data_IF_064842683973
#
_entry.id   IF_064842683973
#
_cell.length_a   1.000
_cell.length_b   1.000
_cell.length_c   1.000
_cell.angle_alpha   90.00
_cell.angle_beta   90.00
_cell.angle_gamma   90.00
#
_symmetry.space_group_name_H-M   'P 1'
#
loop_
_entity.id
_entity.type
_entity.pdbx_description
1 polymer ?
#
# COMPACT_ATOMS: atom_id res chain seq x y z
N UNK A 1 2.81 44.42 -10.67
CA UNK A 1 3.59 43.23 -10.32
C UNK A 1 3.76 42.73 -9.13
N UNK A 2 3.67 43.93 -7.98
CA UNK A 2 3.58 43.76 -5.90
C UNK A 2 2.41 42.46 -6.45
N UNK A 3 1.18 42.89 -6.74
CA UNK A 3 0.02 42.47 -6.57
C UNK A 3 -0.23 40.62 -6.69
N UNK A 4 0.31 40.33 -7.57
CA UNK A 4 0.47 39.00 -7.97
C UNK A 4 1.37 37.95 -6.97
N UNK A 5 2.39 38.92 -6.15
CA UNK A 5 3.08 38.16 -5.20
C UNK A 5 2.52 38.62 -4.42
N UNK A 6 1.79 39.34 -3.84
CA UNK A 6 1.11 39.71 -2.54
C UNK A 6 -0.27 38.50 -2.85
N UNK A 7 -0.76 38.08 -3.62
CA UNK A 7 -1.78 36.81 -3.94
C UNK A 7 -1.27 35.61 -3.78
N UNK A 8 -0.29 35.41 -4.35
CA UNK A 8 0.20 34.17 -3.75
C UNK A 8 1.11 33.86 -2.27
N UNK A 9 1.18 34.82 -1.44
CA UNK A 9 1.60 35.43 -0.21
C UNK A 9 0.19 35.01 0.82
N UNK A 10 -1.03 35.12 0.29
CA UNK A 10 -2.50 35.37 0.65
C UNK A 10 -3.12 33.85 0.64
N UNK A 11 -2.71 32.59 -0.76
CA UNK A 11 -2.92 31.85 -1.26
C UNK A 11 -2.85 30.32 0.03
N UNK A 12 -4.19 30.41 0.60
CA UNK A 12 -3.95 29.24 1.51
C UNK A 12 -4.78 28.03 0.68
N UNK A 13 -4.95 27.86 -0.66
CA UNK A 13 -5.02 26.72 -1.38
C UNK A 13 -3.88 25.64 -1.62
N UNK A 14 -2.84 26.32 -1.89
CA UNK A 14 -1.32 25.84 -1.95
C UNK A 14 -1.27 25.17 -0.34
N UNK A 15 -1.44 25.77 0.87
CA UNK A 15 -1.21 25.10 2.10
C UNK A 15 -1.92 23.88 2.31
N UNK A 16 -3.38 24.15 2.03
CA UNK A 16 -4.35 23.16 1.67
C UNK A 16 -4.07 21.56 0.98
N UNK A 17 -3.35 21.80 0.35
CA UNK A 17 -3.16 21.26 -1.33
C UNK A 17 -1.84 20.26 -0.64
N UNK A 18 -0.62 20.76 0.26
CA UNK A 18 0.15 20.36 0.98
C UNK A 18 -0.36 19.25 2.46
N UNK A 19 -1.28 19.61 2.78
CA UNK A 19 -2.04 19.14 4.00
C UNK A 19 -2.38 17.61 3.18
N UNK A 20 -3.85 17.79 2.35
CA UNK A 20 -4.20 16.53 1.82
C UNK A 20 -2.85 15.95 0.98
N UNK A 21 -1.97 16.51 0.39
CA UNK A 21 -1.02 15.01 0.00
C UNK A 21 0.05 14.80 0.72
N UNK A 22 -0.09 15.42 1.99
CA UNK A 22 0.59 14.51 3.27
C UNK A 22 0.00 13.48 3.63
N UNK A 23 -1.26 13.83 3.56
CA UNK A 23 -2.40 12.97 4.11
C UNK A 23 -2.72 11.69 3.46
N UNK A 24 -2.45 12.05 1.95
CA UNK A 24 -2.45 10.81 0.89
C UNK A 24 -0.94 9.91 1.05
N UNK A 25 -0.15 11.02 1.49
CA UNK A 25 1.40 9.83 1.53
C UNK A 25 1.55 9.31 2.54
N UNK A 26 0.54 9.71 3.81
CA UNK A 26 0.88 9.01 5.30
C UNK A 26 -0.32 7.61 4.91
N UNK A 27 -0.96 7.64 4.53
CA UNK A 27 -2.03 6.20 3.63
C UNK A 27 -1.46 5.43 2.71
N UNK A 28 -0.85 5.81 1.53
CA UNK A 28 0.09 5.45 0.86
C UNK A 28 0.88 4.16 1.40
N UNK A 29 2.15 5.00 2.18
CA UNK A 29 2.95 4.33 3.56
C UNK A 29 2.12 2.80 4.34
N UNK A 30 1.07 3.52 4.69
CA UNK A 30 0.43 2.52 5.61
C UNK A 30 -0.02 1.45 4.67
N UNK A 31 -0.70 1.30 3.56
CA UNK A 31 -1.23 0.79 2.77
C UNK A 31 -0.36 -0.14 1.94
N UNK A 32 0.96 0.13 1.63
CA UNK A 32 2.38 -0.58 1.30
C UNK A 32 2.79 -1.42 2.47
N UNK A 33 2.92 -1.00 3.77
CA UNK A 33 3.06 -2.03 4.72
C UNK A 33 1.75 -3.16 4.79
N UNK A 34 0.82 -2.88 5.11
CA UNK A 34 0.00 -3.54 5.30
C UNK A 34 -0.62 -4.91 3.58
N UNK A 35 0.23 -4.51 2.84
CA UNK A 35 0.01 -5.11 1.56
C UNK A 35 1.12 -5.89 1.61
N UNK A 36 2.28 -6.00 2.28
CA UNK A 36 3.58 -6.88 2.77
C UNK A 36 3.01 -7.74 3.49
N UNK A 37 2.27 -7.44 4.17
CA UNK A 37 1.74 -8.62 5.63
C UNK A 37 0.96 -9.51 4.19
N UNK A 38 0.23 -9.01 4.12
CA UNK A 38 -0.94 -9.97 2.83
C UNK A 38 -0.86 -10.96 2.02
N UNK A 39 0.20 -9.96 1.52
CA UNK A 39 0.65 -11.07 0.39
C UNK A 39 1.60 -12.09 0.94
N UNK A 40 2.51 -12.10 1.86
CA UNK A 40 3.21 -13.50 3.00
C UNK A 40 2.37 -13.99 3.33
N UNK A 41 1.40 -13.29 3.67
CA UNK A 41 0.21 -14.74 4.20
C UNK A 41 -0.49 -15.31 2.91
N UNK A 42 -0.52 -14.86 2.04
CA UNK A 42 -1.07 -15.03 0.89
C UNK A 42 -0.01 -16.02 0.38
N UNK A 43 0.97 -15.85 -0.04
CA UNK A 43 2.30 -16.97 -0.20
C UNK A 43 2.19 -18.28 0.61
N UNK A 44 2.44 -18.20 1.22
CA UNK A 44 2.49 -19.28 2.92
C UNK A 44 1.44 -20.15 2.87
N UNK A 45 -0.28 -19.43 2.41
CA UNK A 45 -1.14 -20.44 2.37
C UNK A 45 -1.43 -20.73 1.08
N UNK A 46 -0.73 -20.42 -0.13
CA UNK A 46 -0.52 -21.47 -1.12
C UNK A 46 0.37 -22.26 -1.33
N UNK A 47 1.47 -21.62 -0.59
CA UNK A 47 2.48 -22.86 -0.54
C UNK A 47 2.02 -24.29 0.54
N UNK A 48 1.29 -23.82 1.28
CA UNK A 48 0.77 -24.89 1.98
C UNK A 48 -0.61 -25.64 1.24
N UNK A 49 -1.33 -25.05 0.57
CA UNK A 49 -2.05 -25.63 -0.20
C UNK A 49 -1.49 -26.39 -1.19
N UNK A 50 0.10 -26.33 -1.75
CA UNK A 50 0.64 -27.33 -3.02
C UNK A 50 1.31 -27.96 -2.34
N UNK A 51 1.68 -28.11 -1.10
CA UNK A 51 2.77 -29.05 0.01
C UNK A 51 1.23 -30.34 0.49
N UNK A 52 0.27 -29.82 0.53
CA UNK A 52 -0.70 -30.85 1.04
C UNK A 52 -1.17 -31.54 -0.32
N UNK A 53 -1.07 -30.98 -1.50
CA UNK A 53 -1.41 -31.59 -2.72
C UNK A 53 -0.66 -32.74 -3.01
N UNK A 54 0.73 -32.53 -2.88
CA UNK A 54 1.98 -32.94 -3.36
C UNK A 54 1.91 -33.99 -2.39
N UNK A 55 2.01 -33.67 -1.06
CA UNK A 55 1.53 -35.12 -0.04
C UNK A 55 0.85 -36.37 -0.48
N UNK A 56 -0.55 -35.69 -0.80
CA UNK A 56 -1.75 -36.98 -0.64
C UNK A 56 -1.37 -37.07 -2.32
N UNK A 57 -0.93 -36.54 -3.10
CA UNK A 57 -0.52 -37.67 -4.37
C UNK A 57 -0.13 -38.62 -4.36
N UNK A 58 1.46 -38.32 -3.55
CA UNK A 58 2.46 -38.98 -3.59
C UNK A 58 2.04 -40.76 -2.50
N UNK A 59 0.46 -40.44 -1.35
CA UNK A 59 0.24 -41.09 -0.90
C UNK A 59 -0.21 -42.05 -1.70
N UNK A 60 -0.98 -41.87 -2.81
CA UNK A 60 -2.30 -42.47 -3.66
C UNK A 60 -1.29 -43.62 -4.60
N UNK A 61 0.24 -43.40 -4.21
CA UNK A 61 0.98 -44.42 -5.26
C UNK A 61 1.69 -45.31 -4.43
N UNK A 62 1.66 -45.55 -2.65
CA UNK A 62 1.89 -46.38 -2.19
C UNK A 62 0.82 -47.28 -2.38
#
# INVERSE_FOLDING_TARGET
MTTMISRLLQDEQGATAIEYGLLCALIAIATLGALQSFAGSTITMWMRVSSETLDANAENFK
#
